data_IF_794351670220
#
_entry.id   IF_794351670220
#
_cell.length_a   1.000
_cell.length_b   1.000
_cell.length_c   1.000
_cell.angle_alpha   90.00
_cell.angle_beta   90.00
_cell.angle_gamma   90.00
#
_symmetry.space_group_name_H-M   'P 1'
#
loop_
_entity.id
_entity.type
_entity.pdbx_description
1 polymer ?
#
# COMPACT_ATOMS: atom_id res chain seq x y z
N UNK A 1 -4.09 -23.07 18.67
CA UNK A 1 -2.73 -22.08 18.89
C UNK A 1 -2.90 -20.93 17.35
N UNK A 2 -3.01 -19.74 17.55
CA UNK A 2 -2.83 -18.83 17.21
C UNK A 2 -1.14 -18.78 17.09
N UNK A 3 -0.87 -18.38 15.85
CA UNK A 3 0.84 -18.61 15.30
C UNK A 3 0.64 -16.95 14.97
N UNK A 4 2.22 -16.50 16.10
CA UNK A 4 2.18 -15.29 16.18
C UNK A 4 3.83 -14.78 14.93
N UNK A 5 3.52 -14.24 13.64
CA UNK A 5 4.49 -13.91 12.58
C UNK A 5 5.06 -12.60 13.22
N UNK A 6 4.55 -11.99 14.54
CA UNK A 6 4.97 -10.65 14.18
C UNK A 6 6.46 -10.97 14.27
N UNK A 7 7.23 -11.48 14.98
CA UNK A 7 8.80 -11.81 15.19
C UNK A 7 9.80 -11.99 13.33
N UNK A 8 8.53 -12.38 13.15
CA UNK A 8 9.52 -13.00 11.38
C UNK A 8 9.21 -11.12 11.01
N UNK A 9 7.95 -10.57 10.95
CA UNK A 9 7.72 -9.44 10.09
C UNK A 9 9.08 -8.62 10.94
N UNK A 10 9.41 -8.45 12.08
CA UNK A 10 10.11 -7.54 12.40
C UNK A 10 11.81 -7.69 12.12
N UNK A 11 11.98 -9.17 12.00
CA UNK A 11 13.27 -9.82 11.22
C UNK A 11 13.40 -8.90 9.94
N UNK A 12 12.23 -8.95 9.00
CA UNK A 12 12.74 -8.26 7.57
C UNK A 12 12.52 -6.82 7.85
N UNK A 13 11.89 -6.27 9.02
CA UNK A 13 11.90 -4.53 8.90
C UNK A 13 13.40 -3.79 9.30
N UNK A 14 13.82 -5.02 10.49
CA UNK A 14 15.25 -5.03 10.54
C UNK A 14 16.31 -4.65 9.87
N UNK A 15 16.14 -5.55 8.76
CA UNK A 15 16.66 -5.49 7.47
C UNK A 15 16.53 -4.60 6.41
N UNK A 16 16.07 -3.24 6.98
CA UNK A 16 14.98 -2.63 5.64
C UNK A 16 14.62 -3.28 4.45
N UNK A 17 13.77 -4.10 4.75
CA UNK A 17 13.16 -4.99 3.14
C UNK A 17 11.87 -4.36 3.49
N UNK A 18 11.50 -3.52 1.98
CA UNK A 18 10.93 -3.10 2.08
C UNK A 18 9.24 -4.15 2.33
N UNK A 19 8.26 -3.74 3.10
CA UNK A 19 7.04 -4.79 3.55
C UNK A 19 5.35 -3.88 3.19
N UNK A 20 5.18 -4.47 2.31
CA UNK A 20 3.52 -3.47 1.98
C UNK A 20 2.78 -5.21 2.90
N UNK A 21 1.57 -4.44 3.30
CA UNK A 21 0.67 -5.20 3.97
C UNK A 21 -0.64 -4.63 2.99
N UNK A 22 -1.60 -5.35 2.96
CA UNK A 22 -2.82 -5.15 1.92
C UNK A 22 -3.79 -5.84 2.61
N UNK A 23 -5.00 -4.74 2.29
CA UNK A 23 -6.21 -5.64 3.24
C UNK A 23 -7.85 -4.59 2.22
N UNK A 24 -8.79 -5.94 1.84
CA UNK A 24 -9.86 -5.13 1.49
C UNK A 24 -10.43 -4.66 2.52
N UNK A 25 -11.13 -3.78 2.17
CA UNK A 25 -11.80 -2.44 3.03
C UNK A 25 -13.10 -3.13 3.71
N UNK A 26 -13.94 -4.27 2.99
CA UNK A 26 -14.51 -4.98 3.54
C UNK A 26 -14.65 -6.45 3.84
N UNK A 27 -12.94 -6.95 3.80
CA UNK A 27 -13.01 -7.95 4.99
C UNK A 27 -13.04 -7.82 6.21
N UNK A 28 -14.23 -8.73 6.48
CA UNK A 28 -14.90 -8.78 7.93
C UNK A 28 -13.98 -9.48 8.98
N UNK A 29 -12.86 -10.30 8.62
CA UNK A 29 -12.10 -11.34 9.61
C UNK A 29 -10.75 -10.90 9.70
N UNK A 30 -10.32 -10.44 8.12
CA UNK A 30 -8.72 -10.35 8.07
C UNK A 30 -8.70 -8.54 7.56
N UNK A 31 -10.02 -8.10 7.73
CA UNK A 31 -9.80 -6.31 7.19
C UNK A 31 -8.86 -5.04 8.05
N UNK A 32 -8.93 -3.94 7.61
CA UNK A 32 -7.98 -3.13 7.82
C UNK A 32 -8.47 -2.45 9.15
N UNK A 33 -10.40 -3.26 9.53
CA UNK A 33 -10.33 -2.94 10.82
C UNK A 33 -9.14 -3.78 12.50
N UNK A 34 -9.32 -4.93 11.76
CA UNK A 34 -7.98 -5.71 12.73
C UNK A 34 -6.57 -5.33 12.26
N UNK A 35 -6.33 -5.35 11.05
CA UNK A 35 -4.83 -5.07 11.02
C UNK A 35 -4.29 -3.47 11.17
N UNK A 36 -5.10 -2.65 10.80
CA UNK A 36 -4.67 -1.56 11.21
C UNK A 36 -4.32 -0.92 12.92
N UNK A 37 -4.85 -1.77 13.33
CA UNK A 37 -4.80 -1.57 15.22
C UNK A 37 -3.91 -1.86 15.32
N UNK A 38 -3.60 -3.10 14.94
CA UNK A 38 -2.42 -3.86 15.07
C UNK A 38 -1.01 -2.91 14.95
N UNK A 39 -1.12 -2.41 13.72
CA UNK A 39 0.11 -1.97 13.06
C UNK A 39 0.25 -0.39 14.17
N UNK A 40 -0.56 0.18 14.55
CA UNK A 40 -0.86 1.45 14.98
C UNK A 40 -0.41 1.76 16.75
N UNK A 41 -0.45 0.27 17.20
CA UNK A 41 -0.27 0.10 18.59
C UNK A 41 1.05 -0.87 19.10
N UNK A 42 1.52 -1.18 17.80
CA UNK A 42 2.52 -1.87 18.50
C UNK A 42 3.99 -1.08 17.95
N UNK A 43 4.44 -1.08 19.10
CA UNK A 43 6.03 -0.29 19.10
C UNK A 43 6.91 -0.28 18.53
N UNK A 44 6.78 -1.61 17.67
CA UNK A 44 7.64 -1.65 16.25
C UNK A 44 7.59 -0.95 15.00
N UNK A 45 6.35 -0.24 15.21
CA UNK A 45 5.53 0.23 13.73
C UNK A 45 5.52 1.67 14.53
N UNK A 46 5.12 2.16 15.70
CA UNK A 46 4.86 3.13 16.31
C UNK A 46 6.10 4.64 15.58
N UNK A 47 5.49 4.99 14.39
CA UNK A 47 5.83 6.08 14.01
C UNK A 47 4.89 7.11 13.11
N UNK A 48 4.96 8.14 13.30
CA UNK A 48 3.77 8.97 12.77
C UNK A 48 3.47 8.53 10.89
N UNK A 49 2.58 7.71 11.04
CA UNK A 49 2.09 7.50 9.95
C UNK A 49 1.37 8.49 8.84
N UNK A 50 1.82 8.29 7.94
CA UNK A 50 0.95 9.37 7.01
C UNK A 50 0.26 8.67 6.14
N UNK A 51 -0.78 9.59 5.37
CA UNK A 51 -1.66 8.54 4.75
C UNK A 51 -1.92 9.34 3.35
N UNK A 52 -2.39 8.84 2.38
CA UNK A 52 -2.58 9.62 1.18
C UNK A 52 -3.63 8.62 0.26
N UNK A 53 -3.99 8.80 -0.95
CA UNK A 53 -4.78 8.22 -1.90
C UNK A 53 -3.59 7.74 -2.70
N UNK A 54 -3.72 6.35 -2.75
CA UNK A 54 -3.21 5.50 -4.11
C UNK A 54 -4.05 5.68 -5.46
N UNK A 55 -3.80 6.47 -6.40
CA UNK A 55 -4.20 6.64 -7.53
C UNK A 55 -3.66 5.68 -8.64
N UNK A 56 -4.75 4.48 -9.35
CA UNK A 56 -4.75 3.96 -10.31
C UNK A 56 -4.87 4.05 -11.68
N UNK A 57 -4.20 3.72 -12.87
CA UNK A 57 -4.51 4.01 -14.39
C UNK A 57 -5.77 3.21 -14.42
N UNK A 58 -6.58 3.76 -14.96
CA UNK A 58 -7.78 3.18 -15.25
C UNK A 58 -7.20 2.35 -16.52
N UNK A 59 -7.65 0.63 -16.30
CA UNK A 59 -7.08 -0.30 -17.32
C UNK A 59 -8.26 -0.01 -18.31
N UNK A 60 -9.77 0.65 -18.41
CA UNK A 60 -10.15 0.30 -19.32
C UNK A 60 -9.84 1.29 -20.34
N UNK A 61 -9.81 2.72 -20.12
CA UNK A 61 -9.69 4.19 -21.01
C UNK A 61 -8.40 3.74 -21.13
N UNK A 62 -7.18 3.75 -20.50
CA UNK A 62 -5.36 3.60 -20.71
C UNK A 62 -5.47 4.76 -20.66
N UNK A 63 -5.72 6.22 -20.71
CA UNK A 63 -5.89 7.25 -20.68
C UNK A 63 -4.85 8.02 -18.92
N UNK A 64 -3.73 8.44 -19.48
CA UNK A 64 -2.91 8.45 -17.96
C UNK A 64 -3.70 9.51 -17.49
N UNK A 65 -4.52 10.68 -17.71
CA UNK A 65 -5.22 11.42 -17.12
C UNK A 65 -6.63 10.98 -16.80
N UNK A 66 -6.83 9.62 -16.82
CA UNK A 66 -8.46 8.72 -16.48
C UNK A 66 -7.91 7.59 -15.11
N UNK A 67 -7.69 8.04 -13.42
CA UNK A 67 -7.45 7.85 -12.69
C UNK A 67 -8.52 6.88 -11.68
N UNK A 68 -8.29 5.68 -11.30
CA UNK A 68 -9.03 5.33 -10.54
C UNK A 68 -8.94 5.12 -9.21
N UNK A 69 -9.55 5.37 -7.68
CA UNK A 69 -9.13 5.28 -6.12
C UNK A 69 -8.50 4.07 -5.98
N UNK A 70 -7.10 3.44 -6.31
CA UNK A 70 -7.01 2.32 -5.80
C UNK A 70 -6.33 1.61 -4.58
N UNK A 71 -6.60 2.79 -3.48
CA UNK A 71 -7.00 2.92 -2.08
C UNK A 71 -6.24 3.54 -1.02
N UNK A 72 -6.59 3.85 0.49
CA UNK A 72 -6.24 4.46 1.66
C UNK A 72 -4.66 3.99 1.46
N UNK A 73 -3.48 4.89 1.01
CA UNK A 73 -2.25 4.12 1.32
C UNK A 73 -1.24 4.82 2.79
N UNK A 74 -0.95 4.27 3.47
CA UNK A 74 -0.39 4.74 4.62
C UNK A 74 1.23 4.44 4.63
N UNK A 75 2.01 5.31 4.72
CA UNK A 75 3.59 5.24 5.40
C UNK A 75 3.96 5.14 6.60
N UNK A 76 4.81 4.56 7.00
CA UNK A 76 5.33 4.82 8.48
C UNK A 76 6.86 5.79 7.88
N UNK A 77 6.47 6.26 8.97
CA UNK A 77 7.86 7.46 9.19
C UNK A 77 9.40 6.90 8.96
N UNK A 78 9.31 5.62 9.22
CA UNK A 78 10.97 4.81 8.76
C UNK A 78 10.52 4.13 7.54
N UNK A 79 11.22 4.77 6.50
CA UNK A 79 11.16 3.75 4.92
C UNK A 79 11.10 2.34 4.93
N UNK A 80 9.99 2.07 4.56
CA UNK A 80 9.87 0.46 4.37
C UNK A 80 8.69 0.01 5.17
N UNK A 81 7.54 0.34 5.60
CA UNK A 81 6.42 -0.13 6.08
C UNK A 81 4.82 0.83 5.41
N UNK A 82 4.28 -0.18 4.68
CA UNK A 82 3.17 0.33 3.97
C UNK A 82 2.42 -0.67 4.27
N UNK A 83 0.55 0.17 4.63
CA UNK A 83 -0.56 -0.57 4.69
C UNK A 83 -1.07 -0.20 3.09
N UNK A 84 -2.04 -0.74 2.55
CA UNK A 84 -2.84 -0.18 1.64
C UNK A 84 -4.28 -0.75 2.06
N UNK A 85 -5.22 0.25 1.82
CA UNK A 85 -6.30 -0.32 2.24
C UNK A 85 -7.09 -0.11 0.86
N UNK A 86 -7.84 -1.63 0.25
CA UNK A 86 -8.67 -1.59 -1.02
C UNK A 86 -9.69 -1.38 -0.98
N UNK A 87 -10.59 -0.21 -1.70
CA UNK A 87 -12.19 0.18 -1.43
C UNK A 87 -12.70 -0.82 -2.09
N UNK A 88 -13.71 -0.77 -1.60
CA UNK A 88 -14.74 -1.71 -1.82
C UNK A 88 -14.58 -3.99 -1.66
N UNK A 89 -12.84 -3.47 -1.48
CA UNK A 89 -12.41 -5.07 -2.09
C UNK A 89 -12.69 -6.20 -0.72
N UNK A 90 -13.22 -7.41 -0.73
CA UNK A 90 -13.22 -8.11 0.28
C UNK A 90 -11.69 -9.01 0.75
N UNK A 91 -12.05 -10.02 0.96
CA UNK A 91 -10.71 -11.05 1.64
C UNK A 91 -10.05 -11.12 0.40
N UNK A 92 -10.43 -11.51 -0.89
CA UNK A 92 -9.66 -11.74 -1.74
C UNK A 92 -9.77 -10.71 -2.57
N UNK A 93 -9.25 -9.94 -2.81
CA UNK A 93 -8.59 -8.54 -2.83
C UNK A 93 -8.63 -8.70 -4.98
N UNK A 94 -7.95 -9.58 -5.24
CA UNK A 94 -7.84 -9.33 -6.75
C UNK A 94 -9.02 -10.09 -7.86
N UNK A 95 -10.49 -10.47 -6.99
CA UNK A 95 -11.46 -10.92 -7.54
C UNK A 95 -12.12 -9.56 -8.05
N UNK A 96 -12.39 -8.77 -7.49
CA UNK A 96 -12.95 -7.93 -8.14
C UNK A 96 -12.17 -6.23 -8.91
N UNK A 97 -11.15 -6.28 -8.09
CA UNK A 97 -10.08 -5.23 -8.37
C UNK A 97 -8.34 -5.32 -8.39
N UNK A 98 -9.16 -6.58 -9.81
CA UNK A 98 -7.74 -7.17 -10.30
C UNK A 98 -6.44 -5.83 -10.63
N UNK A 99 -7.20 -5.11 -11.59
CA UNK A 99 -6.23 -3.90 -12.06
C UNK A 99 -5.62 -3.11 -11.26
N UNK A 100 -6.01 -2.82 -10.00
CA UNK A 100 -5.52 -1.97 -8.68
C UNK A 100 -4.80 -3.42 -8.47
N UNK A 101 -5.11 -4.46 -7.37
CA UNK A 101 -3.95 -5.33 -7.54
C UNK A 101 -2.72 -5.41 -8.06
N UNK A 102 -2.70 -5.40 -9.62
CA UNK A 102 -1.88 -6.06 -10.53
C UNK A 102 -1.00 -4.68 -10.52
N UNK A 103 -1.51 -3.35 -10.05
CA UNK A 103 -0.50 -2.16 -10.59
C UNK A 103 0.57 -2.24 -9.42
N UNK A 104 -0.51 -2.13 -7.78
CA UNK A 104 0.22 -2.03 -6.49
C UNK A 104 1.29 -3.37 -6.66
N UNK A 105 1.26 -4.31 -7.00
CA UNK A 105 1.73 -5.47 -6.99
C UNK A 105 3.25 -5.26 -7.95
N UNK A 106 2.97 -4.65 -9.14
CA UNK A 106 4.26 -3.82 -10.16
C UNK A 106 4.58 -2.93 -9.82
N UNK A 107 4.40 -2.15 -9.19
CA UNK A 107 5.10 -1.08 -8.23
C UNK A 107 5.74 -1.05 -7.37
N UNK A 108 5.31 -1.85 -6.72
CA UNK A 108 6.33 -2.55 -4.79
C UNK A 108 6.97 -3.43 -5.37
N UNK A 109 6.84 -4.50 -6.16
CA UNK A 109 7.79 -5.20 -7.29
C UNK A 109 9.58 -4.32 -7.41
N UNK A 110 8.70 -2.83 -8.63
CA UNK A 110 9.78 -2.40 -9.12
C UNK A 110 10.44 -1.16 -8.24
N UNK A 111 9.81 -0.70 -7.66
CA UNK A 111 10.41 0.52 -6.38
C UNK A 111 10.06 0.29 -4.69
N UNK A 112 9.74 -0.79 -4.52
CA UNK A 112 10.01 -1.66 -3.02
C UNK A 112 8.94 -0.47 -2.36
N UNK A 113 8.30 0.16 -2.92
CA UNK A 113 6.39 1.55 -2.67
C UNK A 113 5.84 1.17 -3.80
N UNK A 114 4.72 1.71 -3.27
CA UNK A 114 3.70 2.49 -4.16
C UNK A 114 3.59 3.75 -5.31
N UNK A 115 4.08 3.81 -6.07
CA UNK A 115 4.22 4.91 -6.97
C UNK A 115 2.99 5.20 -7.02
N UNK A 116 2.65 6.75 -6.10
CA UNK A 116 1.22 7.72 -5.69
C UNK A 116 1.34 8.12 -7.28
N UNK A 117 0.59 8.04 -8.18
CA UNK A 117 0.30 8.58 -9.53
C UNK A 117 -0.38 9.98 -9.12
N UNK A 118 -0.03 11.44 -9.67
CA UNK A 118 -0.69 12.33 -8.83
C UNK A 118 -1.85 12.49 -10.06
N UNK A 119 -3.27 12.92 -9.33
CA UNK A 119 -4.54 12.89 -9.68
C UNK A 119 -4.34 14.08 -10.22
N UNK A 120 -4.93 14.21 -12.28
CA UNK A 120 -4.79 15.59 -13.15
C UNK A 120 -5.67 16.53 -12.63
N UNK A 121 -6.38 16.07 -11.83
CA UNK A 121 -7.31 17.56 -11.32
C UNK A 121 -7.05 18.34 -10.05
N UNK A 122 -6.03 17.65 -9.40
CA UNK A 122 -5.76 18.17 -7.86
C UNK A 122 -4.96 19.29 -7.68
N UNK A 123 -4.10 19.43 -8.49
CA UNK A 123 -3.32 20.91 -8.78
C UNK A 123 -1.70 20.97 -8.01
N UNK A 124 -1.22 19.76 -7.01
CA UNK A 124 -0.67 19.76 -5.71
C UNK A 124 -0.29 18.45 -4.87
N UNK A 125 0.93 18.09 -5.93
CA UNK A 125 2.26 17.43 -5.75
C UNK A 125 2.26 16.69 -4.07
N UNK A 126 3.24 15.47 -4.56
CA UNK A 126 4.46 15.08 -3.64
C UNK A 126 5.15 14.24 -4.70
N UNK A 127 6.69 14.24 -4.90
CA UNK A 127 7.67 13.84 -5.62
C UNK A 127 8.17 11.97 -6.23
N UNK A 128 7.78 11.85 -7.27
CA UNK A 128 8.77 10.58 -7.49
C UNK A 128 9.74 10.98 -7.24
N UNK A 129 10.84 10.36 -6.27
CA UNK A 129 11.97 10.24 -6.54
C UNK A 129 12.36 8.95 -7.58
N UNK A 130 12.90 9.47 -8.64
CA UNK A 130 13.76 8.87 -9.64
C UNK A 130 14.97 8.97 -8.88
N UNK A 131 15.17 7.67 -8.12
CA UNK A 131 16.35 6.63 -8.15
C UNK A 131 16.56 5.70 -8.96
N UNK A 132 16.92 6.09 -10.20
CA UNK A 132 17.39 5.50 -11.09
C UNK A 132 18.71 4.69 -10.35
N UNK A 133 18.44 3.57 -10.86
CA UNK A 133 19.31 2.79 -10.07
C UNK A 133 19.93 1.93 -11.39
N UNK A 134 21.01 3.21 -11.91
CA UNK A 134 21.98 2.32 -13.01
C UNK A 134 22.36 0.71 -12.50
N UNK A 135 21.95 -0.51 -12.94
CA UNK A 135 22.79 -1.49 -13.13
C UNK A 135 23.98 -1.94 -14.08
#
# INVERSE_FOLDING_TARGET
KIIDYRGETYKMLDRLHPTLIYAGQFDAQDGPKTIYPWLVNDDYFQTGWTQDIYWVQNATTKVNSDLINGGMYRTGYFYGHYFLTVPKAGHFVPKNFYDVTEQFLIDFYKYGQLSIREDPEAGKYASVREQVCNF
#
